data_IF_699247849644
#
_entry.id   IF_699247849644
#
_cell.length_a   1.000
_cell.length_b   1.000
_cell.length_c   1.000
_cell.angle_alpha   90.00
_cell.angle_beta   90.00
_cell.angle_gamma   90.00
#
_symmetry.space_group_name_H-M   'P 1'
#
loop_
_entity.id
_entity.type
_entity.pdbx_description
1 polymer ?
#
# COMPACT_ATOMS: atom_id res chain seq x y z
N UNK A 1 -32.52 44.36 -22.32
CA UNK A 1 -32.86 42.56 -22.37
C UNK A 1 -31.16 42.02 -22.93
N UNK A 2 -30.34 41.85 -21.76
CA UNK A 2 -29.37 40.90 -21.25
C UNK A 2 -29.67 39.44 -21.33
N UNK A 3 -29.24 39.01 -21.83
CA UNK A 3 -29.45 37.22 -22.33
C UNK A 3 -28.34 36.69 -20.94
N UNK A 4 -28.79 36.81 -19.87
CA UNK A 4 -28.08 36.05 -18.73
C UNK A 4 -27.34 34.63 -19.48
N UNK A 5 -26.33 34.47 -19.57
CA UNK A 5 -25.62 32.95 -20.45
C UNK A 5 -25.44 32.23 -18.74
N UNK A 6 -26.21 30.80 -18.64
CA UNK A 6 -25.96 30.35 -17.36
C UNK A 6 -24.84 29.67 -17.32
N UNK A 7 -24.62 30.43 -15.79
CA UNK A 7 -23.31 30.15 -15.12
C UNK A 7 -22.97 28.64 -15.27
N UNK A 8 -22.07 27.89 -16.12
CA UNK A 8 -21.74 26.61 -16.39
C UNK A 8 -21.17 26.49 -14.72
N UNK A 9 -21.80 25.63 -13.97
CA UNK A 9 -21.26 25.11 -12.37
C UNK A 9 -19.85 24.98 -12.91
N UNK A 10 -18.74 25.20 -11.79
CA UNK A 10 -17.43 25.37 -11.97
C UNK A 10 -17.23 23.45 -11.40
N UNK A 11 -16.36 22.38 -12.55
CA UNK A 11 -16.34 21.29 -12.43
C UNK A 11 -17.18 20.31 -11.34
N UNK A 12 -18.10 19.36 -11.71
CA UNK A 12 -18.82 18.40 -11.11
C UNK A 12 -17.39 17.18 -10.77
N UNK A 13 -16.42 17.29 -10.89
CA UNK A 13 -14.93 16.46 -10.17
C UNK A 13 -15.03 16.10 -9.04
N UNK A 14 -15.34 15.18 -8.62
CA UNK A 14 -15.11 14.26 -6.90
C UNK A 14 -13.97 13.51 -7.10
N UNK A 15 -13.26 13.65 -5.85
CA UNK A 15 -11.95 12.06 -5.57
C UNK A 15 -12.96 10.69 -5.37
N UNK A 16 -12.71 10.04 -6.43
CA UNK A 16 -12.84 8.55 -6.21
C UNK A 16 -12.56 7.53 -7.36
N UNK A 17 -12.57 6.61 -6.86
CA UNK A 17 -11.75 5.71 -7.91
C UNK A 17 -13.37 4.81 -8.16
N UNK A 18 -13.79 4.43 -9.53
CA UNK A 18 -14.85 3.42 -9.85
C UNK A 18 -13.98 2.01 -9.10
N UNK A 19 -15.08 1.10 -8.88
CA UNK A 19 -15.06 -0.23 -8.19
C UNK A 19 -14.32 -1.00 -9.14
N UNK A 20 -14.25 -1.21 -10.14
CA UNK A 20 -13.51 -1.55 -11.27
C UNK A 20 -12.34 -1.31 -11.60
N UNK A 21 -11.60 0.06 -11.15
CA UNK A 21 -10.67 0.40 -11.12
C UNK A 21 -10.11 0.33 -9.90
N UNK A 22 -10.53 0.10 -9.06
CA UNK A 22 -10.19 -0.10 -7.67
C UNK A 22 -9.68 -1.17 -7.73
N UNK A 23 -10.33 -2.16 -8.40
CA UNK A 23 -9.62 -3.63 -8.24
C UNK A 23 -8.32 -3.91 -9.25
N UNK A 24 -8.09 -3.27 -10.19
CA UNK A 24 -7.63 -3.02 -11.42
C UNK A 24 -5.67 -2.73 -10.18
N UNK A 25 -5.99 -1.50 -9.74
CA UNK A 25 -5.42 -1.14 -8.76
C UNK A 25 -4.54 -1.89 -7.70
N UNK A 26 -5.56 -2.50 -6.98
CA UNK A 26 -5.12 -3.41 -5.68
C UNK A 26 -4.27 -4.38 -7.06
N UNK A 27 -5.10 -5.40 -7.39
CA UNK A 27 -3.81 -6.08 -8.68
C UNK A 27 -2.94 -5.43 -9.30
N UNK A 28 -2.34 -4.67 -9.73
CA UNK A 28 -1.27 -4.14 -9.82
C UNK A 28 -0.37 -3.45 -9.12
N UNK A 29 -0.62 -3.34 -7.75
CA UNK A 29 0.04 -3.45 -6.71
C UNK A 29 0.53 -4.31 -6.34
N UNK A 30 -0.33 -5.46 -5.72
CA UNK A 30 -0.68 -6.67 -5.14
C UNK A 30 0.57 -7.43 -5.71
N UNK A 31 1.04 -7.61 -7.26
CA UNK A 31 1.52 -8.16 -8.13
C UNK A 31 3.10 -7.52 -7.78
N UNK A 32 3.00 -5.93 -8.25
CA UNK A 32 4.71 -5.29 -8.06
C UNK A 32 4.59 -5.89 -6.86
N UNK A 33 4.55 -5.45 -5.53
CA UNK A 33 5.13 -6.02 -3.95
C UNK A 33 5.02 -7.95 -4.17
N UNK A 34 4.81 -8.24 -5.08
CA UNK A 34 5.06 -9.91 -4.83
C UNK A 34 6.06 -10.01 -6.05
N UNK A 35 6.59 -9.76 -6.82
CA UNK A 35 7.86 -9.88 -7.96
C UNK A 35 8.96 -9.40 -6.97
N UNK A 36 8.58 -7.94 -6.38
CA UNK A 36 9.81 -7.10 -5.82
C UNK A 36 10.53 -8.38 -4.54
N UNK A 37 9.31 -9.06 -4.09
CA UNK A 37 9.20 -9.83 -3.35
C UNK A 37 10.00 -11.47 -3.45
N UNK A 38 10.13 -11.48 -4.56
CA UNK A 38 11.04 -12.57 -5.66
C UNK A 38 12.38 -11.57 -5.60
N UNK A 39 12.18 -10.71 -6.16
CA UNK A 39 13.81 -10.21 -6.27
C UNK A 39 14.48 -10.21 -5.48
N UNK A 40 14.11 -9.78 -3.99
CA UNK A 40 14.80 -9.50 -2.86
C UNK A 40 14.93 -10.95 -2.47
N UNK A 41 13.70 -11.62 -2.46
CA UNK A 41 14.17 -13.29 -1.99
C UNK A 41 15.26 -13.98 -2.74
N UNK A 42 15.14 -13.65 -4.08
CA UNK A 42 16.32 -14.75 -5.01
C UNK A 42 17.99 -13.76 -5.02
N UNK A 43 17.37 -12.44 -4.58
CA UNK A 43 19.25 -11.76 -4.15
C UNK A 43 19.68 -11.50 -5.88
N UNK A 44 18.49 -11.27 -6.74
CA UNK A 44 18.80 -11.44 -8.14
C UNK A 44 18.94 -9.73 -7.88
N UNK A 45 20.39 -9.24 -8.31
CA UNK A 45 20.71 -8.39 -8.54
C UNK A 45 22.08 -7.98 -9.83
N UNK A 46 21.82 -6.55 -10.66
CA UNK A 46 22.74 -6.38 -11.11
C UNK A 46 23.22 -5.49 -10.54
N UNK A 47 21.97 -3.93 -10.43
CA UNK A 47 22.44 -2.35 -9.75
C UNK A 47 22.11 -2.38 -9.05
N UNK A 48 20.28 -2.72 -8.32
CA UNK A 48 19.63 -1.86 -7.45
C UNK A 48 19.76 -1.94 -6.03
N UNK A 49 20.07 -0.96 -5.34
CA UNK A 49 20.85 -0.47 -4.02
C UNK A 49 21.64 -1.17 -3.84
N UNK A 50 22.78 -0.25 -3.78
CA UNK A 50 24.41 -0.20 -2.78
C UNK A 50 23.95 -0.42 -1.73
N UNK A 51 24.57 -1.80 -0.80
CA UNK A 51 24.44 -2.14 -0.07
C UNK A 51 23.77 -1.34 1.52
N UNK A 52 22.52 -1.87 1.29
CA UNK A 52 21.80 -1.52 2.50
C UNK A 52 21.83 -1.16 4.06
N UNK A 53 23.55 -0.56 4.22
CA UNK A 53 23.97 -0.38 5.62
C UNK A 53 23.52 -0.39 6.76
N UNK A 54 22.39 0.43 7.13
CA UNK A 54 21.44 0.64 8.28
C UNK A 54 20.55 -0.45 8.36
N UNK A 55 19.39 -0.82 7.35
CA UNK A 55 19.01 -1.89 7.23
C UNK A 55 18.99 -3.51 6.51
N UNK A 56 20.38 -3.39 6.15
CA UNK A 56 20.77 -4.47 6.03
C UNK A 56 21.38 -4.97 7.33
N UNK A 57 21.33 -4.53 8.24
CA UNK A 57 22.37 -4.44 9.58
C UNK A 57 20.98 -4.99 10.34
N UNK A 58 19.81 -4.42 10.29
CA UNK A 58 18.76 -5.29 10.86
C UNK A 58 18.34 -6.59 10.17
N UNK A 59 18.38 -6.63 9.16
CA UNK A 59 17.86 -8.01 8.12
C UNK A 59 18.63 -8.03 7.01
N UNK A 60 19.08 -9.24 6.72
CA UNK A 60 19.41 -9.85 5.23
C UNK A 60 18.56 -9.37 3.98
N UNK A 61 18.97 -8.87 3.13
CA UNK A 61 17.71 -8.63 1.33
C UNK A 61 16.60 -10.11 1.55
N UNK A 62 16.91 -11.20 1.59
CA UNK A 62 16.31 -12.22 1.38
C UNK A 62 15.32 -12.39 2.72
N UNK A 63 15.47 -11.53 3.19
CA UNK A 63 14.30 -11.92 4.52
C UNK A 63 13.63 -10.63 4.59
N UNK A 64 14.20 -9.65 4.07
CA UNK A 64 13.12 -8.38 3.47
C UNK A 64 11.98 -9.01 1.89
N UNK A 65 12.50 -9.97 1.68
CA UNK A 65 11.70 -10.39 0.11
C UNK A 65 10.59 -11.27 0.92
N UNK A 66 11.12 -12.06 1.87
CA UNK A 66 10.55 -13.23 2.27
C UNK A 66 8.98 -12.58 3.11
N UNK A 67 9.53 -11.53 3.66
CA UNK A 67 8.60 -10.68 4.45
C UNK A 67 7.27 -9.60 3.13
N UNK A 68 8.08 -9.10 2.52
CA UNK A 68 7.28 -8.57 1.03
C UNK A 68 6.43 -9.72 0.84
N UNK A 69 6.85 -11.17 0.47
CA UNK A 69 6.10 -12.19 -0.11
C UNK A 69 5.13 -12.41 0.40
N UNK A 70 5.75 -12.46 2.12
CA UNK A 70 3.61 -13.08 3.00
C UNK A 70 2.72 -11.96 2.64
N UNK A 71 3.67 -10.52 3.13
CA UNK A 71 2.54 -9.77 2.94
C UNK A 71 1.84 -9.92 1.54
N UNK A 72 2.36 -9.55 0.51
CA UNK A 72 2.25 -9.67 -0.77
C UNK A 72 0.83 -11.24 -1.37
N UNK A 73 0.99 -11.88 -0.82
CA UNK A 73 0.65 -13.84 -0.86
C UNK A 73 -0.61 -13.41 0.36
N UNK A 74 -0.50 -12.46 1.13
CA UNK A 74 -1.66 -12.69 1.88
C UNK A 74 -2.29 -11.41 1.20
N UNK A 75 -2.28 -10.42 0.57
CA UNK A 75 -2.94 -9.52 0.31
C UNK A 75 -3.97 -9.92 -1.04
N UNK A 76 -3.08 -10.50 -1.85
CA UNK A 76 -3.24 -11.06 -3.11
C UNK A 76 -4.50 -12.51 -2.83
N UNK A 77 -4.22 -13.43 -2.28
CA UNK A 77 -4.82 -13.83 -1.62
C UNK A 77 -6.55 -13.80 -0.86
N UNK A 78 -6.45 -12.49 -0.23
CA UNK A 78 -7.73 -11.67 0.42
C UNK A 78 -8.44 -11.31 -0.78
N UNK A 79 -7.51 -10.84 -1.78
CA UNK A 79 -8.51 -10.08 -2.97
C UNK A 79 -8.94 -11.45 -3.74
N UNK A 80 -8.69 -12.34 -4.07
CA UNK A 80 -8.99 -13.32 -4.88
C UNK A 80 -10.14 -14.20 -4.21
N UNK A 81 -9.84 -14.75 -3.14
CA UNK A 81 -10.86 -14.95 -2.13
C UNK A 81 -11.97 -13.83 -1.46
N UNK A 82 -11.70 -12.96 -1.59
CA UNK A 82 -12.39 -11.41 -1.13
C UNK A 82 -12.73 -11.50 0.14
N UNK A 83 -11.63 -11.99 0.77
CA UNK A 83 -11.89 -11.99 2.24
C UNK A 83 -10.97 -11.05 2.80
N UNK A 84 -11.79 -9.97 3.55
CA UNK A 84 -11.24 -8.87 4.59
C UNK A 84 -10.07 -8.86 5.18
N UNK A 85 -10.53 -10.10 6.05
CA UNK A 85 -9.05 -10.42 7.01
C UNK A 85 -7.47 -10.70 6.75
N UNK A 86 -7.44 -11.67 5.25
CA UNK A 86 -6.47 -11.67 4.96
C UNK A 86 -5.77 -10.08 4.15
N UNK A 87 -6.41 -9.37 3.48
CA UNK A 87 -6.23 -8.21 2.84
C UNK A 87 -5.99 -7.14 3.76
N UNK A 88 -6.23 -6.55 4.98
CA UNK A 88 -5.66 -6.22 6.21
C UNK A 88 -4.52 -6.83 6.80
N UNK A 89 -4.56 -7.89 6.68
CA UNK A 89 -3.29 -8.26 7.53
C UNK A 89 -2.07 -8.29 6.34
N UNK A 90 -2.12 -8.99 5.22
CA UNK A 90 -1.06 -8.34 4.20
C UNK A 90 -1.25 -7.00 3.83
N UNK A 91 -1.32 -6.24 4.12
CA UNK A 91 -1.71 -4.92 3.79
C UNK A 91 -1.21 -3.89 4.66
N UNK A 92 -0.62 -4.30 5.96
CA UNK A 92 -0.50 -4.26 7.55
C UNK A 92 0.96 -4.13 7.39
N UNK A 93 1.08 -5.54 6.60
CA UNK A 93 2.71 -6.16 6.81
C UNK A 93 2.99 -5.72 5.33
N UNK A 94 2.70 -5.32 5.14
CA UNK A 94 3.38 -4.28 3.58
C UNK A 94 3.51 -3.01 3.80
N UNK A 95 2.82 -2.11 4.64
CA UNK A 95 3.43 -1.04 4.87
C UNK A 95 4.22 -1.18 6.02
N UNK A 96 3.92 -2.02 6.99
CA UNK A 96 4.98 -1.47 7.83
C UNK A 96 6.66 -2.09 7.15
N UNK A 97 6.66 -2.90 6.37
CA UNK A 97 7.81 -3.26 5.35
C UNK A 97 8.33 -2.26 4.78
N UNK A 98 7.23 -1.60 3.81
CA UNK A 98 7.76 -0.47 2.73
C UNK A 98 8.35 0.67 3.89
N UNK A 99 7.57 1.03 4.79
CA UNK A 99 8.06 2.23 5.80
C UNK A 99 9.29 1.47 6.39
N UNK A 100 9.84 0.68 7.05
CA UNK A 100 10.99 0.35 7.31
C UNK A 100 12.37 0.61 6.34
N UNK A 101 12.00 -0.11 5.20
CA UNK A 101 12.67 0.18 3.99
C UNK A 101 12.96 1.79 3.49
N UNK A 102 11.95 2.47 3.47
CA UNK A 102 12.22 3.96 3.49
C UNK A 102 12.95 4.51 4.08
N UNK A 103 12.69 4.44 6.15
CA UNK A 103 13.54 4.81 6.99
C UNK A 103 15.17 4.43 6.70
N UNK A 104 15.16 3.18 6.16
CA UNK A 104 16.64 3.02 6.12
C UNK A 104 16.68 3.64 4.43
N UNK A 105 16.47 4.41 3.76
CA UNK A 105 16.50 4.89 2.87
C UNK A 105 17.08 6.09 3.05
N UNK A 106 16.25 6.48 3.50
CA UNK A 106 16.65 8.21 3.98
C UNK A 106 17.45 8.13 5.58
N UNK A 107 17.58 7.23 6.16
CA UNK A 107 19.04 7.69 7.23
C UNK A 107 20.70 7.42 5.63
N UNK A 108 20.22 6.55 4.94
CA UNK A 108 21.55 6.34 3.96
C UNK A 108 22.17 7.76 3.10
N UNK A 109 20.98 8.03 2.70
CA UNK A 109 20.89 9.63 2.06
C UNK A 109 21.53 10.91 3.44
N UNK A 110 20.81 10.88 4.56
CA UNK A 110 21.52 12.14 5.65
C UNK A 110 23.27 11.20 5.86
N UNK A 111 23.31 9.82 6.05
CA UNK A 111 24.95 9.69 5.53
C UNK A 111 25.59 9.94 4.96
N UNK A 112 25.48 10.50 3.51
CA UNK A 112 26.33 10.63 2.57
C UNK A 112 26.12 11.80 2.56
N UNK A 113 25.30 12.73 2.82
CA UNK A 113 26.15 14.11 3.32
C UNK A 113 25.07 15.36 2.08
N UNK A 114 25.34 16.63 2.62
CA UNK A 114 24.39 17.32 1.30
C UNK A 114 25.53 17.58 0.20
N UNK A 115 24.84 17.45 -1.09
CA UNK A 115 23.52 17.29 -1.57
C UNK A 115 22.83 15.81 -1.45
N UNK A 116 21.62 16.16 -0.88
CA UNK A 116 20.96 14.76 -0.17
C UNK A 116 19.84 14.61 -1.99
N UNK A 117 20.69 13.67 -2.70
CA UNK A 117 20.00 13.37 -3.83
C UNK A 117 20.14 11.72 -3.45
N UNK A 118 19.02 11.87 -4.16
CA UNK A 118 18.36 10.36 -3.91
C UNK A 118 17.22 10.09 -3.22
N UNK A 119 16.51 11.52 -3.11
CA UNK A 119 15.78 11.73 -1.83
C UNK A 119 13.97 10.84 -2.81
N UNK A 120 14.20 10.73 -4.14
CA UNK A 120 13.09 10.14 -4.54
C UNK A 120 12.96 8.55 -4.25
N UNK A 121 13.57 7.95 -3.58
CA UNK A 121 13.55 6.42 -3.55
C UNK A 121 13.10 6.26 -1.54
N UNK A 122 13.11 6.97 -1.19
CA UNK A 122 12.65 6.76 -0.08
C UNK A 122 11.36 7.19 0.36
N UNK A 123 11.20 8.60 -0.65
CA UNK A 123 9.52 9.24 -0.93
C UNK A 123 8.99 8.06 -1.84
N UNK A 124 9.53 7.36 -2.52
CA UNK A 124 8.30 6.41 -3.92
C UNK A 124 8.08 5.17 -2.55
N UNK A 125 8.93 4.56 -1.50
CA UNK A 125 8.50 3.55 -0.40
C UNK A 125 7.57 4.33 0.49
N UNK A 126 7.63 5.47 0.65
CA UNK A 126 6.81 5.93 1.86
C UNK A 126 5.19 6.26 1.32
N UNK A 127 5.15 6.71 -0.01
CA UNK A 127 3.82 6.60 -1.16
C UNK A 127 3.25 4.90 -1.26
N UNK A 128 4.07 4.28 -1.71
CA UNK A 128 4.05 2.66 -1.62
C UNK A 128 3.19 2.14 -0.15
N UNK A 129 4.19 2.40 0.99
CA UNK A 129 3.62 2.22 2.12
C UNK A 129 2.36 2.91 2.51
N UNK A 130 2.10 3.97 2.46
CA UNK A 130 0.81 4.61 2.50
C UNK A 130 -0.26 3.80 1.91
N UNK A 131 -0.44 3.27 0.67
CA UNK A 131 -0.95 3.20 -0.12
C UNK A 131 -2.00 1.86 0.56
N UNK A 132 -0.99 1.07 0.73
CA UNK A 132 -1.43 -0.28 1.65
C UNK A 132 -2.45 0.09 2.94
N UNK A 133 -1.43 1.14 3.56
CA UNK A 133 -2.41 1.47 4.68
C UNK A 133 -4.02 1.78 4.75
N UNK A 134 -4.08 2.70 3.81
CA UNK A 134 -5.00 3.02 2.57
C UNK A 134 -5.94 1.48 2.45
N UNK A 135 -5.61 0.58 2.17
CA UNK A 135 -6.35 -0.62 2.01
C UNK A 135 -6.49 -1.24 3.04
N UNK A 136 -5.12 -0.99 4.00
CA UNK A 136 -6.27 -2.01 5.28
C UNK A 136 -7.42 -1.04 5.45
N UNK A 137 -7.16 0.46 5.87
CA UNK A 137 -8.01 0.88 6.24
C UNK A 137 -9.44 0.71 5.58
N UNK A 138 -9.46 1.14 4.03
CA UNK A 138 -10.38 0.55 3.62
C UNK A 138 -11.70 -0.34 3.80
N UNK A 139 -10.82 -1.94 3.75
CA UNK A 139 -11.01 -3.22 4.15
C UNK A 139 -11.72 -2.85 5.48
N UNK A 140 -10.84 -2.45 6.44
CA UNK A 140 -11.83 -2.67 7.42
C UNK A 140 -12.76 -1.77 7.47
N UNK A 141 -12.79 -0.69 7.30
CA UNK A 141 -14.03 0.25 7.15
C UNK A 141 -15.61 -0.49 6.26
N UNK A 142 -14.93 -1.39 5.47
CA UNK A 142 -15.86 -1.93 4.83
C UNK A 142 -16.08 -3.29 5.74
N UNK A 143 -15.52 -4.19 6.14
CA UNK A 143 -15.92 -4.96 6.90
C UNK A 143 -16.79 -4.56 8.19
N UNK A 144 -16.46 -3.29 8.86
CA UNK A 144 -17.05 -2.51 9.82
C UNK A 144 -18.55 -2.51 9.61
N UNK A 145 -18.66 -1.56 8.49
CA UNK A 145 -20.03 -1.78 7.76
C UNK A 145 -21.05 -2.75 7.64
N UNK A 146 -20.33 -4.07 6.99
CA UNK A 146 -21.07 -5.17 6.99
C UNK A 146 -21.68 -5.81 7.96
N UNK A 147 -20.66 -6.15 9.43
CA UNK A 147 -21.07 -6.29 10.89
C UNK A 147 -22.12 -5.48 11.07
N UNK A 148 -22.04 -4.18 10.87
CA UNK A 148 -23.10 -3.18 11.78
C UNK A 148 -24.77 -3.79 10.79
N UNK A 149 -24.68 -3.49 9.39
CA UNK A 149 -26.01 -4.10 8.48
C UNK A 149 -26.51 -5.34 8.97
N UNK A 150 -25.52 -6.28 9.67
CA UNK A 150 -25.44 -7.88 9.74
C UNK A 150 -26.12 -7.82 11.11
N UNK A 151 -25.87 -6.79 12.07
CA UNK A 151 -26.39 -6.98 13.40
C UNK A 151 -27.70 -5.95 13.47
N UNK A 152 -28.01 -5.36 12.21
CA UNK A 152 -29.58 -4.29 12.57
C UNK A 152 -30.49 -5.61 11.43
N UNK A 153 -30.11 -6.01 10.87
CA UNK A 153 -31.41 -7.37 10.02
C UNK A 153 -31.62 -8.05 11.38
N UNK A 154 -30.14 -8.94 12.27
CA UNK A 154 -30.30 -9.47 13.15
C UNK A 154 -31.47 -9.54 14.08
N UNK A 155 -31.79 -7.98 14.60
CA UNK A 155 -32.84 -7.59 15.75
C UNK A 155 -31.68 -7.09 16.88
N UNK A 156 -30.21 -7.17 16.76
CA UNK A 156 -29.74 -7.30 17.88
C UNK A 156 -29.63 -5.66 18.71
N UNK A 157 -30.21 -4.63 17.31
CA UNK A 157 -29.78 -3.11 17.73
C UNK A 157 -30.85 -2.89 18.85
N UNK A 158 -31.48 -3.75 19.95
CA UNK A 158 -32.43 -3.16 20.64
C UNK A 158 -32.58 -3.80 21.79
N UNK A 159 -31.16 -4.56 22.48
CA UNK A 159 -31.13 -5.31 23.38
C UNK A 159 -30.18 -4.69 24.38
#
# INVERSE_FOLDING_TARGET
MSAQFPDRPTGSWAPGLQSDLSLVAMWAFGLEAFVRGIDYATNDRDDVTQPLSVVEAALPLPIWGAIILVGATLFLGGVIFKKHNPIIAGSLILMATYMALAVGLFMRMVERGWPWDGFRSPLLFVAVATLYGLYAFSAYLKKSSEHAENRMRNGEAWS
#
